data_IF_356369458174
#
_entry.id   IF_356369458174
#
_cell.length_a   1.000
_cell.length_b   1.000
_cell.length_c   1.000
_cell.angle_alpha   90.00
_cell.angle_beta   90.00
_cell.angle_gamma   90.00
#
_symmetry.space_group_name_H-M   'P 1'
#
loop_
_entity.id
_entity.type
_entity.pdbx_description
1 polymer ?
#
# COMPACT_ATOMS: atom_id res chain seq x y z
N UNK A 1 17.73 -22.28 -48.26
CA UNK A 1 17.07 -22.51 -46.53
C UNK A 1 17.76 -22.65 -45.54
N UNK A 2 17.99 -21.21 -45.00
CA UNK A 2 19.05 -21.64 -43.51
C UNK A 2 18.08 -21.94 -42.87
N UNK A 3 18.46 -22.66 -41.72
CA UNK A 3 17.88 -23.51 -40.73
C UNK A 3 17.67 -22.59 -39.50
N UNK A 4 17.02 -22.56 -38.77
CA UNK A 4 17.02 -21.80 -37.45
C UNK A 4 18.04 -22.54 -36.37
N UNK A 5 19.01 -21.77 -35.88
CA UNK A 5 19.73 -22.08 -34.96
C UNK A 5 19.00 -21.10 -33.47
N UNK A 6 18.67 -22.15 -32.75
CA UNK A 6 18.60 -21.83 -30.88
C UNK A 6 19.67 -21.22 -30.46
N UNK A 7 18.86 -20.00 -29.95
CA UNK A 7 19.78 -19.53 -28.97
C UNK A 7 20.32 -20.37 -27.70
N UNK A 8 21.22 -20.95 -27.71
CA UNK A 8 22.03 -21.52 -26.49
C UNK A 8 23.38 -21.67 -26.85
N UNK A 9 24.11 -20.16 -26.94
CA UNK A 9 25.38 -19.88 -26.86
C UNK A 9 26.43 -19.88 -25.85
N UNK A 10 26.03 -20.98 -24.87
CA UNK A 10 27.20 -20.34 -23.69
C UNK A 10 28.43 -19.95 -24.65
N UNK A 11 28.81 -18.80 -24.13
CA UNK A 11 30.22 -18.42 -24.42
C UNK A 11 30.96 -18.88 -23.38
N UNK A 12 32.05 -20.18 -23.94
CA UNK A 12 33.05 -20.71 -24.06
C UNK A 12 34.29 -19.67 -24.00
N UNK A 13 35.00 -18.84 -23.43
CA UNK A 13 36.21 -18.63 -23.40
C UNK A 13 36.67 -18.91 -21.99
N UNK A 14 37.72 -20.21 -22.21
CA UNK A 14 38.84 -19.80 -21.01
C UNK A 14 39.70 -18.68 -20.94
N UNK A 15 39.21 -18.10 -20.08
CA UNK A 15 40.45 -17.48 -19.15
C UNK A 15 39.69 -17.32 -17.80
N UNK A 16 41.18 -17.81 -17.01
CA UNK A 16 41.08 -18.58 -15.76
C UNK A 16 39.97 -17.63 -15.21
N UNK A 17 38.61 -18.40 -14.71
CA UNK A 17 38.42 -18.29 -13.57
C UNK A 17 37.39 -16.94 -12.83
N UNK A 18 36.35 -16.67 -13.21
CA UNK A 18 35.00 -16.17 -13.25
C UNK A 18 33.57 -16.40 -13.90
N UNK A 19 33.07 -16.71 -13.51
CA UNK A 19 31.77 -17.18 -14.20
C UNK A 19 30.93 -16.10 -13.93
N UNK A 20 30.30 -15.18 -14.25
CA UNK A 20 29.35 -14.18 -14.59
C UNK A 20 27.62 -14.85 -14.66
N UNK A 21 26.84 -15.29 -14.11
CA UNK A 21 25.69 -15.66 -14.40
C UNK A 21 24.55 -14.48 -14.29
N UNK A 22 24.27 -14.39 -15.25
CA UNK A 22 22.85 -13.10 -14.86
C UNK A 22 21.31 -14.12 -14.84
N UNK A 23 21.03 -14.41 -13.89
CA UNK A 23 19.39 -14.95 -13.97
C UNK A 23 18.66 -13.79 -14.43
N UNK A 24 18.19 -14.66 -15.58
CA UNK A 24 16.57 -13.43 -16.12
C UNK A 24 15.19 -14.10 -15.21
N UNK A 25 15.08 -13.27 -14.48
CA UNK A 25 13.81 -14.09 -14.27
C UNK A 25 12.61 -13.30 -15.28
N UNK A 26 12.38 -14.07 -15.84
CA UNK A 26 10.94 -13.59 -17.25
C UNK A 26 10.15 -12.80 -16.60
N UNK A 27 9.75 -11.91 -16.79
CA UNK A 27 8.43 -10.40 -16.48
C UNK A 27 7.38 -11.63 -16.33
N UNK A 28 7.09 -12.06 -15.09
CA UNK A 28 5.34 -12.09 -14.59
C UNK A 28 4.85 -10.79 -14.26
N UNK A 29 4.47 -10.32 -15.01
CA UNK A 29 3.46 -9.20 -14.52
C UNK A 29 2.72 -9.54 -13.40
N UNK A 30 2.70 -9.09 -12.23
CA UNK A 30 1.40 -9.15 -11.19
C UNK A 30 0.46 -8.67 -11.36
N UNK A 31 -0.75 -10.23 -11.57
CA UNK A 31 -2.00 -9.79 -11.73
C UNK A 31 -2.76 -8.67 -10.77
N UNK A 32 -3.42 -7.57 -11.81
CA UNK A 32 -4.09 -6.55 -11.45
C UNK A 32 -5.95 -6.36 -12.09
N UNK A 33 -6.31 -6.00 -10.45
CA UNK A 33 -8.12 -6.05 -11.17
C UNK A 33 -8.46 -4.21 -11.46
N UNK A 34 -8.77 -3.75 -12.56
CA UNK A 34 -8.62 -1.94 -12.23
C UNK A 34 -10.22 -2.39 -12.84
N UNK A 35 -10.96 -1.17 -12.03
CA UNK A 35 -12.50 -1.07 -12.12
C UNK A 35 -12.08 0.52 -13.05
N UNK A 36 -12.77 0.06 -14.38
CA UNK A 36 -12.98 1.68 -15.29
C UNK A 36 -13.94 2.43 -15.56
N UNK A 37 -15.55 1.54 -15.26
CA UNK A 37 -16.42 2.47 -14.75
C UNK A 37 -17.77 1.60 -13.61
N UNK A 38 -17.45 2.24 -12.82
CA UNK A 38 -17.96 2.19 -11.08
C UNK A 38 -19.21 2.66 -11.44
N UNK A 39 -20.53 2.18 -11.35
CA UNK A 39 -22.20 2.90 -11.90
C UNK A 39 -22.21 3.67 -10.77
N UNK A 40 -22.84 4.51 -10.86
CA UNK A 40 -23.15 5.86 -9.71
C UNK A 40 -23.99 5.22 -9.03
N UNK A 41 -24.16 4.93 -7.85
CA UNK A 41 -25.33 4.56 -6.55
C UNK A 41 -26.70 5.30 -7.16
N UNK A 42 -27.54 4.04 -6.99
CA UNK A 42 -28.85 4.12 -7.24
C UNK A 42 -29.12 3.78 -8.97
N UNK A 43 -28.11 3.12 -9.73
CA UNK A 43 -28.45 2.77 -11.10
C UNK A 43 -28.06 1.26 -11.20
N UNK A 44 -28.44 1.09 -12.67
CA UNK A 44 -28.59 0.01 -13.30
C UNK A 44 -27.35 -0.33 -13.71
N UNK A 45 -26.37 0.68 -14.32
CA UNK A 45 -25.31 0.34 -15.13
C UNK A 45 -24.47 -0.68 -14.99
N UNK A 46 -24.03 -1.08 -15.74
CA UNK A 46 -23.13 -2.03 -15.93
C UNK A 46 -21.70 -1.84 -15.42
N UNK A 47 -20.95 -2.66 -14.55
CA UNK A 47 -19.78 -2.23 -14.01
C UNK A 47 -18.70 -2.80 -14.78
N UNK A 48 -17.73 -2.40 -15.27
CA UNK A 48 -17.09 -2.53 -16.77
C UNK A 48 -14.95 -2.38 -15.79
N UNK A 49 -14.24 -2.76 -16.37
CA UNK A 49 -12.88 -3.03 -15.87
C UNK A 49 -11.99 -4.04 -16.47
N UNK A 50 -10.55 -3.89 -16.76
CA UNK A 50 -9.60 -4.88 -17.38
C UNK A 50 -8.97 -5.36 -15.97
N UNK A 51 -7.88 -6.86 -16.59
CA UNK A 51 -7.45 -7.28 -15.67
C UNK A 51 -5.66 -7.39 -16.43
N UNK A 52 -5.00 -6.69 -15.77
CA UNK A 52 -3.24 -6.89 -15.93
C UNK A 52 -3.21 -8.34 -15.77
N UNK A 53 -2.05 -8.82 -16.46
CA UNK A 53 -1.20 -10.06 -16.09
C UNK A 53 -2.26 -11.66 -15.69
N UNK A 54 -3.58 -11.35 -16.37
CA UNK A 54 -3.95 -12.62 -15.97
C UNK A 54 -4.06 -13.56 -17.36
N UNK A 55 -4.33 -14.81 -17.22
CA UNK A 55 -4.52 -16.05 -18.62
C UNK A 55 -5.75 -16.29 -18.56
N UNK A 56 -6.97 -15.58 -19.57
CA UNK A 56 -8.54 -15.41 -19.59
C UNK A 56 -9.13 -16.86 -19.71
N UNK A 57 -7.87 -18.00 -19.92
CA UNK A 57 -8.28 -19.47 -19.95
C UNK A 57 -8.06 -20.57 -18.90
N UNK A 58 -7.53 -19.80 -17.82
CA UNK A 58 -7.37 -20.51 -16.65
C UNK A 58 -7.72 -19.18 -15.47
N UNK A 59 -8.56 -18.48 -15.33
CA UNK A 59 -8.42 -17.38 -14.54
C UNK A 59 -9.82 -16.45 -15.02
N UNK A 60 -10.80 -15.95 -13.90
CA UNK A 60 -12.01 -15.15 -14.39
C UNK A 60 -12.07 -14.24 -12.99
N UNK A 61 -13.44 -13.33 -12.79
CA UNK A 61 -13.62 -12.52 -11.72
C UNK A 61 -14.75 -13.33 -10.89
N UNK A 62 -14.46 -13.49 -9.81
CA UNK A 62 -15.95 -13.43 -8.79
C UNK A 62 -16.00 -11.93 -8.10
N UNK A 63 -17.19 -11.45 -8.55
CA UNK A 63 -17.79 -10.21 -8.33
C UNK A 63 -18.66 -10.16 -6.93
N UNK A 64 -18.77 -9.28 -6.08
CA UNK A 64 -19.56 -9.15 -5.22
C UNK A 64 -19.96 -7.83 -4.70
N UNK A 65 -21.17 -7.47 -4.51
CA UNK A 65 -22.19 -6.28 -3.62
C UNK A 65 -21.88 -6.23 -2.43
N UNK A 66 -21.32 -5.08 -1.37
CA UNK A 66 -22.26 -5.13 -0.35
C UNK A 66 -23.37 -4.16 -0.22
N UNK A 67 -24.29 -4.28 -0.09
CA UNK A 67 -25.44 -3.56 0.36
C UNK A 67 -25.70 -3.91 1.91
N UNK A 68 -25.78 -2.55 2.60
CA UNK A 68 -25.63 -2.33 4.19
C UNK A 68 -26.89 -2.84 5.09
N UNK A 69 -28.11 -2.77 4.24
CA UNK A 69 -29.14 -3.63 5.00
C UNK A 69 -29.32 -4.75 4.98
N UNK A 70 -28.43 -5.61 4.39
CA UNK A 70 -28.21 -6.92 3.72
C UNK A 70 -27.10 -7.67 3.47
N UNK A 71 -25.73 -7.19 3.60
CA UNK A 71 -24.79 -7.81 3.48
C UNK A 71 -23.99 -8.01 2.00
N UNK A 72 -23.31 -8.81 1.87
CA UNK A 72 -22.64 -9.51 0.60
C UNK A 72 -23.10 -10.32 -0.48
N UNK A 73 -23.36 -10.42 -1.61
CA UNK A 73 -23.47 -10.48 -2.68
C UNK A 73 -23.35 -10.97 -3.84
N UNK A 74 -23.17 -12.09 -4.54
CA UNK A 74 -22.38 -12.47 -5.07
C UNK A 74 -22.96 -12.05 -6.78
N UNK A 75 -21.95 -11.37 -7.89
CA UNK A 75 -22.81 -11.02 -9.27
C UNK A 75 -21.92 -10.83 -10.25
N UNK A 76 -22.53 -11.44 -11.47
CA UNK A 76 -24.52 -11.98 -11.14
C UNK A 76 -24.94 -13.14 -10.51
N UNK A 77 -26.39 -12.52 -9.79
CA UNK A 77 -26.64 -13.23 -8.73
C UNK A 77 -26.41 -15.04 -9.54
N UNK A 78 -25.89 -15.48 -8.81
CA UNK A 78 -25.54 -16.87 -8.71
C UNK A 78 -25.34 -17.56 -9.86
N UNK A 79 -25.47 -16.72 -11.25
CA UNK A 79 -25.94 -17.41 -12.53
C UNK A 79 -25.47 -16.53 -13.47
N UNK A 80 -24.13 -16.67 -14.28
CA UNK A 80 -22.78 -17.36 -13.78
C UNK A 80 -22.04 -16.67 -11.98
N UNK A 81 -21.49 -17.37 -11.94
CA UNK A 81 -20.84 -17.55 -10.43
C UNK A 81 -19.39 -16.72 -10.88
N UNK A 82 -18.89 -16.91 -11.97
CA UNK A 82 -17.63 -16.07 -12.36
C UNK A 82 -18.36 -15.22 -13.59
N UNK A 83 -17.89 -13.72 -13.47
CA UNK A 83 -17.06 -13.34 -14.67
C UNK A 83 -15.89 -13.23 -15.74
N UNK A 84 -16.53 -13.46 -17.09
CA UNK A 84 -15.16 -14.14 -17.93
C UNK A 84 -14.57 -13.07 -18.03
N UNK A 85 -13.05 -13.08 -18.43
CA UNK A 85 -12.04 -12.44 -18.70
C UNK A 85 -12.41 -12.01 -20.59
N UNK A 86 -12.40 -11.02 -20.85
CA UNK A 86 -11.72 -11.02 -22.44
C UNK A 86 -10.40 -11.45 -22.82
N UNK A 87 -10.36 -11.81 -23.90
CA UNK A 87 -8.66 -11.63 -24.39
C UNK A 87 -7.82 -10.26 -24.20
N UNK A 88 -8.80 -9.53 -24.57
CA UNK A 88 -8.28 -7.94 -24.42
C UNK A 88 -7.93 -7.46 -22.94
N UNK A 89 -8.22 -8.71 -21.93
CA UNK A 89 -8.21 -8.00 -20.14
C UNK A 89 -9.07 -7.49 -20.18
N UNK A 90 -10.47 -7.24 -20.99
CA UNK A 90 -11.37 -6.25 -20.55
C UNK A 90 -12.67 -7.16 -19.69
N UNK A 91 -13.21 -7.07 -18.84
CA UNK A 91 -14.49 -7.34 -18.05
C UNK A 91 -15.80 -6.50 -18.07
N UNK A 92 -16.85 -7.21 -17.78
CA UNK A 92 -17.79 -6.61 -17.25
C UNK A 92 -19.08 -7.44 -16.54
N UNK A 93 -19.55 -6.67 -15.67
CA UNK A 93 -20.49 -7.62 -14.87
C UNK A 93 -22.09 -6.50 -14.43
N UNK A 94 -22.79 -7.62 -14.52
CA UNK A 94 -23.99 -6.60 -14.39
C UNK A 94 -24.51 -6.95 -12.63
N UNK A 95 -23.76 -5.72 -11.84
CA UNK A 95 -24.16 -5.91 -10.13
C UNK A 95 -25.66 -5.56 -9.56
N UNK A 96 -26.52 -5.38 -10.38
CA UNK A 96 -28.06 -5.18 -10.35
C UNK A 96 -29.23 -6.81 -10.36
N UNK A 97 -28.30 -7.34 -10.71
CA UNK A 97 -29.61 -9.16 -10.80
C UNK A 97 -29.47 -9.70 -9.41
N UNK A 98 -30.77 -9.70 -8.90
CA UNK A 98 -31.32 -10.45 -7.94
C UNK A 98 -31.91 -9.91 -6.54
N UNK A 99 -32.09 -8.79 -6.92
CA UNK A 99 -32.70 -7.77 -5.54
C UNK A 99 -32.78 -6.21 -5.70
N UNK A 100 -33.67 -5.95 -5.36
CA UNK A 100 -33.85 -4.33 -5.68
C UNK A 100 -32.95 -3.25 -4.36
N UNK A 101 -32.17 -3.88 -3.69
CA UNK A 101 -31.03 -3.48 -2.86
C UNK A 101 -29.74 -3.54 -3.50
N UNK A 102 -29.47 -3.71 -4.12
CA UNK A 102 -28.54 -4.31 -6.05
C UNK A 102 -27.90 -2.65 -6.12
N UNK A 103 -28.90 -1.96 -6.36
CA UNK A 103 -28.62 -0.15 -6.80
C UNK A 103 -28.33 0.15 -5.64
N UNK A 104 -28.82 0.39 -4.55
CA UNK A 104 -28.17 0.92 -2.91
C UNK A 104 -26.67 0.32 -2.45
N UNK A 105 -25.89 -0.84 -3.43
CA UNK A 105 -25.01 -1.27 -2.50
C UNK A 105 -23.70 -0.33 -2.91
N UNK A 106 -22.84 0.03 -1.09
CA UNK A 106 -21.71 1.32 -0.70
C UNK A 106 -20.50 0.79 -1.19
N UNK A 107 -20.59 -0.81 -1.70
CA UNK A 107 -19.59 -1.25 -1.75
C UNK A 107 -19.14 -1.97 -2.68
N UNK A 108 -17.98 -2.44 -3.68
CA UNK A 108 -17.88 -3.39 -4.92
C UNK A 108 -16.65 -4.08 -4.53
N UNK A 109 -16.65 -5.41 -4.66
CA UNK A 109 -15.07 -6.42 -4.74
C UNK A 109 -15.36 -7.01 -5.73
N UNK A 110 -13.83 -6.74 -6.67
CA UNK A 110 -14.08 -7.37 -8.03
C UNK A 110 -12.77 -8.23 -7.56
N UNK A 111 -12.96 -9.48 -7.62
CA UNK A 111 -11.49 -10.61 -7.43
C UNK A 111 -11.28 -11.58 -8.48
N UNK A 112 -10.04 -11.46 -8.90
CA UNK A 112 -9.46 -12.34 -10.12
C UNK A 112 -9.25 -13.96 -8.97
N UNK A 113 -9.88 -14.67 -9.67
CA UNK A 113 -9.66 -16.22 -9.20
C UNK A 113 -9.13 -17.38 -10.02
N UNK A 114 -8.96 -18.71 -10.03
CA UNK A 114 -9.17 -19.29 -10.80
C UNK A 114 -10.27 -19.80 -11.08
N UNK A 115 -10.68 -20.14 -12.73
CA UNK A 115 -11.81 -20.95 -13.12
C UNK A 115 -12.15 -21.76 -11.75
N UNK A 116 -11.55 -22.76 -11.58
CA UNK A 116 -11.96 -24.02 -9.99
C UNK A 116 -12.13 -22.93 -9.14
N UNK A 117 -12.50 -21.96 -8.61
CA UNK A 117 -13.23 -20.82 -7.83
C UNK A 117 -14.29 -22.00 -7.15
N UNK A 118 -13.66 -22.28 -5.79
CA UNK A 118 -15.01 -23.23 -5.37
C UNK A 118 -15.56 -22.74 -4.23
N UNK A 119 -15.37 -21.14 -3.95
CA UNK A 119 -16.60 -20.64 -2.93
C UNK A 119 -18.03 -20.45 -3.60
N UNK A 120 -18.84 -21.06 -2.98
CA UNK A 120 -19.89 -21.19 -3.31
C UNK A 120 -20.84 -19.58 -3.93
N UNK A 121 -21.88 -19.37 -4.16
CA UNK A 121 -22.58 -18.26 -4.40
C UNK A 121 -23.18 -17.53 -2.99
N UNK A 122 -22.39 -16.10 -2.82
CA UNK A 122 -22.72 -15.59 -1.47
C UNK A 122 -23.70 -14.64 -1.19
N UNK A 123 -24.44 -15.28 -0.37
CA UNK A 123 -25.94 -14.61 -0.20
C UNK A 123 -26.04 -13.61 1.42
N UNK A 124 -25.94 -12.90 1.94
CA UNK A 124 -26.18 -11.46 2.86
C UNK A 124 -25.13 -12.20 3.79
N UNK A 125 -23.84 -12.28 4.09
CA UNK A 125 -23.25 -12.43 5.28
C UNK A 125 -23.02 -11.36 5.39
N UNK A 126 -22.77 -10.39 6.39
CA UNK A 126 -21.73 -9.12 6.98
C UNK A 126 -20.51 -9.12 6.43
N UNK A 127 -19.85 -10.24 6.48
CA UNK A 127 -18.38 -10.19 5.58
C UNK A 127 -18.25 -11.22 4.97
N UNK A 128 -17.06 -10.94 3.67
CA UNK A 128 -16.45 -11.89 3.02
C UNK A 128 -15.66 -12.78 3.99
N UNK A 129 -16.01 -14.23 3.50
CA UNK A 129 -14.65 -14.97 4.37
C UNK A 129 -13.80 -15.33 4.19
N UNK A 130 -12.85 -15.60 4.81
CA UNK A 130 -11.23 -15.58 4.88
C UNK A 130 -11.27 -16.44 3.42
N UNK A 131 -12.21 -17.40 3.24
CA UNK A 131 -11.80 -18.53 1.86
C UNK A 131 -11.77 -17.46 0.76
N UNK A 132 -12.76 -16.23 0.70
CA UNK A 132 -12.85 -15.83 -0.33
C UNK A 132 -11.82 -14.91 -1.04
N UNK A 133 -10.95 -14.62 0.15
CA UNK A 133 -9.55 -13.41 0.27
C UNK A 133 -8.45 -14.40 0.05
N UNK A 134 -8.36 -15.85 -0.11
CA UNK A 134 -7.25 -16.91 -0.10
C UNK A 134 -7.03 -17.59 -1.34
N UNK A 135 -8.38 -17.33 -2.17
CA UNK A 135 -8.79 -17.72 -3.46
C UNK A 135 -8.53 -16.51 -3.98
N UNK A 136 -8.38 -15.25 -3.50
CA UNK A 136 -8.12 -14.12 -5.06
C UNK A 136 -6.70 -14.04 -5.03
N UNK A 137 -6.22 -13.94 -6.26
CA UNK A 137 -4.60 -13.83 -7.19
C UNK A 137 -4.45 -12.36 -6.77
N UNK A 138 -5.86 -11.88 -7.53
CA UNK A 138 -5.49 -10.14 -7.25
C UNK A 138 -7.03 -9.52 -6.98
N UNK A 139 -7.16 -8.77 -6.65
CA UNK A 139 -8.44 -7.81 -5.99
C UNK A 139 -8.38 -6.11 -6.09
N UNK A 140 -9.88 -5.71 -6.17
CA UNK A 140 -10.33 -4.26 -5.87
C UNK A 140 -11.18 -4.14 -5.47
N UNK A 141 -11.72 -3.61 -4.38
CA UNK A 141 -12.33 -3.35 -3.44
C UNK A 141 -12.16 -2.10 -3.49
N UNK A 142 -14.09 -1.76 -3.85
CA UNK A 142 -13.68 0.16 -3.72
C UNK A 142 -14.89 0.59 -3.04
N UNK A 143 -15.58 1.75 -2.10
CA UNK A 143 -16.66 2.13 -1.80
C UNK A 143 -17.26 3.02 -2.71
N UNK A 144 -18.18 3.03 -3.01
CA UNK A 144 -19.06 3.55 -4.03
C UNK A 144 -19.97 4.85 -3.54
N UNK A 145 -19.64 6.46 -3.95
CA UNK A 145 -20.15 7.06 -3.59
C UNK A 145 -21.19 7.06 -3.18
N UNK A 146 -22.21 7.79 -2.14
CA UNK A 146 -23.31 7.54 -1.71
C UNK A 146 -24.18 9.03 -1.18
N UNK A 147 -25.22 9.13 -1.64
CA UNK A 147 -25.81 10.53 -1.64
C UNK A 147 -25.41 11.07 0.23
N UNK A 148 -24.98 10.09 0.92
CA UNK A 148 -25.42 10.99 2.58
C UNK A 148 -24.05 10.99 3.18
N UNK A 149 -22.91 10.38 2.07
CA UNK A 149 -21.74 10.51 2.43
C UNK A 149 -20.51 11.62 1.82
N UNK A 150 -19.97 12.68 1.96
CA UNK A 150 -18.90 13.68 1.34
C UNK A 150 -17.91 12.68 1.34
N UNK A 151 -17.78 13.48 -0.40
CA UNK A 151 -16.50 12.88 -0.79
C UNK A 151 -15.63 14.06 -0.70
N UNK A 152 -14.12 13.68 -0.83
CA UNK A 152 -13.00 14.85 -1.52
C UNK A 152 -11.98 13.91 -2.03
N UNK A 153 -11.43 14.12 -3.09
CA UNK A 153 -10.33 14.14 -4.03
C UNK A 153 -9.14 14.54 -3.24
N UNK A 154 -8.38 13.73 -2.91
CA UNK A 154 -7.10 14.14 -2.56
C UNK A 154 -5.91 13.19 -3.25
N UNK A 155 -4.58 14.01 -3.76
CA UNK A 155 -4.02 12.80 -4.32
C UNK A 155 -3.83 11.92 -5.36
N UNK A 156 -5.62 12.37 -6.05
CA UNK A 156 -5.94 11.56 -7.69
C UNK A 156 -6.92 10.38 -6.96
N UNK A 157 -6.68 10.07 -6.20
CA UNK A 157 -7.49 9.13 -4.79
C UNK A 157 -9.09 9.94 -4.64
N UNK A 158 -9.85 9.48 -4.57
CA UNK A 158 -11.66 9.57 -3.77
C UNK A 158 -11.21 9.05 -2.41
N UNK A 159 -11.89 10.07 -1.22
CA UNK A 159 -11.93 9.71 -0.03
C UNK A 159 -13.19 10.10 0.36
N UNK A 160 -13.78 8.91 1.43
CA UNK A 160 -15.28 9.28 2.01
C UNK A 160 -14.44 9.89 3.68
N UNK A 161 -15.22 10.95 3.89
CA UNK A 161 -15.26 11.80 5.20
C UNK A 161 -15.87 11.03 6.32
N UNK A 162 -15.17 10.69 7.64
CA UNK A 162 -15.75 9.96 8.44
C UNK A 162 -16.91 11.24 8.99
N UNK A 163 -18.13 10.69 9.42
CA UNK A 163 -19.00 11.33 10.67
C UNK A 163 -20.51 10.63 10.81
N UNK A 164 -19.44 10.07 12.13
CA UNK A 164 -20.84 8.54 12.76
C UNK A 164 -21.98 9.85 13.53
N UNK A 165 -23.31 9.11 13.64
CA UNK A 165 -24.12 9.67 14.28
C UNK A 165 -23.66 10.07 15.90
N UNK A 166 -22.62 9.30 15.96
CA UNK A 166 -22.19 9.31 17.61
C UNK A 166 -20.57 9.37 18.04
N UNK A 167 -20.49 9.06 19.04
CA UNK A 167 -18.91 8.94 19.55
C UNK A 167 -18.41 7.74 18.66
N UNK A 168 -17.12 7.57 18.13
CA UNK A 168 -16.41 6.55 17.97
C UNK A 168 -15.32 6.56 17.91
N UNK A 169 -14.21 5.35 17.80
CA UNK A 169 -13.05 5.18 17.62
C UNK A 169 -12.48 5.61 16.47
N UNK A 170 -11.26 6.16 16.65
CA UNK A 170 -10.34 6.16 17.90
C UNK A 170 -11.04 7.05 18.94
N UNK A 171 -10.87 7.13 20.08
CA UNK A 171 -11.06 7.47 20.95
C UNK A 171 -12.04 7.12 22.38
N UNK A 172 -12.66 7.52 22.71
CA UNK A 172 -14.47 8.04 21.95
C UNK A 172 -14.12 9.27 21.91
N UNK A 173 -14.36 9.92 20.56
CA UNK A 173 -14.41 11.37 19.70
C UNK A 173 -15.54 11.04 18.54
N UNK A 174 -16.00 12.49 18.24
CA UNK A 174 -17.30 13.18 17.30
C UNK A 174 -16.78 13.25 16.14
N UNK A 175 -16.14 12.58 14.95
CA UNK A 175 -16.02 13.09 13.78
C UNK A 175 -16.58 14.11 13.21
N UNK A 176 -16.47 14.52 11.96
CA UNK A 176 -17.44 15.91 11.58
C UNK A 176 -16.58 15.62 10.19
N UNK A 177 -17.86 15.86 9.04
CA UNK A 177 -17.57 16.16 8.10
C UNK A 177 -17.82 17.49 7.16
N UNK A 178 -18.05 18.09 8.38
CA UNK A 178 -17.54 19.54 8.07
C UNK A 178 -16.55 20.18 7.32
N UNK A 179 -16.51 21.43 6.37
CA UNK A 179 -15.59 21.58 5.51
C UNK A 179 -14.36 22.15 6.51
N UNK A 180 -14.91 22.74 7.96
CA UNK A 180 -13.82 23.47 8.41
C UNK A 180 -13.31 22.01 9.47
N UNK A 181 -13.41 20.54 9.31
CA UNK A 181 -12.55 19.74 9.72
C UNK A 181 -12.23 18.97 9.06
N UNK A 182 -12.10 18.96 7.15
CA UNK A 182 -11.62 18.39 6.75
C UNK A 182 -11.90 19.11 5.00
N UNK A 183 -10.69 19.38 4.55
CA UNK A 183 -10.66 20.52 3.21
C UNK A 183 -9.63 20.18 2.36
N UNK A 184 -10.12 20.36 1.02
CA UNK A 184 -8.38 20.31 0.25
C UNK A 184 -8.11 21.37 -0.22
N UNK A 185 -7.48 21.91 -0.41
CA UNK A 185 -7.01 23.07 -0.93
C UNK A 185 -6.69 23.82 -2.17
N UNK A 186 -6.75 24.35 -2.65
CA UNK A 186 -6.53 24.68 -4.19
C UNK A 186 -4.82 24.33 -4.50
N UNK A 187 -4.15 24.09 -3.44
CA UNK A 187 -2.61 23.22 -3.97
C UNK A 187 -2.53 21.48 -4.58
N UNK A 188 -4.26 20.94 -3.99
CA UNK A 188 -4.34 19.84 -3.41
C UNK A 188 -4.23 19.19 -1.82
N UNK A 189 -3.78 20.22 -1.04
CA UNK A 189 -3.24 20.14 0.13
C UNK A 189 -4.73 19.58 0.63
N UNK A 190 -4.34 18.46 1.73
CA UNK A 190 -6.00 18.32 2.35
C UNK A 190 -5.19 18.97 4.28
N UNK A 191 -6.39 19.35 4.20
CA UNK A 191 -6.60 20.20 5.97
C UNK A 191 -7.28 19.09 6.94
N UNK A 192 -6.53 18.28 7.65
CA UNK A 192 -7.37 17.68 8.89
C UNK A 192 -7.24 18.42 10.23
N UNK A 193 -8.49 19.30 10.83
CA UNK A 193 -8.56 19.97 11.83
C UNK A 193 -9.49 19.53 13.01
N UNK A 194 -8.77 19.35 14.35
CA UNK A 194 -9.16 19.48 15.51
C UNK A 194 -9.95 20.46 15.49
N UNK A 195 -11.57 20.62 15.56
CA UNK A 195 -12.44 21.86 16.03
C UNK A 195 -13.26 22.15 17.47
N UNK A 196 -13.63 23.18 17.69
CA UNK A 196 -14.39 23.11 18.99
C UNK A 196 -15.86 24.01 17.88
N UNK A 197 -16.96 22.92 18.26
CA UNK A 197 -18.07 23.14 17.75
C UNK A 197 -19.25 22.65 18.38
N UNK A 198 -20.39 23.42 18.66
CA UNK A 198 -21.47 22.76 18.89
C UNK A 198 -21.68 22.64 20.74
N UNK A 199 -20.53 23.09 21.77
CA UNK A 199 -20.31 22.59 22.96
C UNK A 199 -19.33 20.79 22.91
N UNK A 200 -18.51 20.61 21.40
CA UNK A 200 -18.09 19.51 21.66
C UNK A 200 -16.69 19.97 20.70
N UNK A 201 -15.78 19.18 20.89
CA UNK A 201 -14.14 19.31 20.15
C UNK A 201 -14.79 17.72 18.99
N UNK A 202 -14.25 18.30 17.77
CA UNK A 202 -14.95 17.56 16.38
C UNK A 202 -13.22 17.43 15.97
N UNK A 203 -13.21 16.09 15.39
CA UNK A 203 -11.89 15.34 15.23
C UNK A 203 -12.56 15.01 13.35
N UNK A 204 -11.48 15.10 12.79
CA UNK A 204 -11.18 14.36 11.08
C UNK A 204 -10.76 13.38 10.87
N UNK A 205 -11.20 12.52 10.37
CA UNK A 205 -10.76 11.12 9.64
C UNK A 205 -11.10 11.02 8.05
N UNK A 206 -10.52 10.98 7.05
CA UNK A 206 -10.60 10.37 5.59
C UNK A 206 -10.50 9.41 6.09
N UNK A 207 -10.67 8.81 4.63
CA UNK A 207 -11.01 7.29 3.98
C UNK A 207 -10.50 6.95 2.79
N UNK A 208 -9.78 5.80 2.57
CA UNK A 208 -9.96 6.02 1.19
C UNK A 208 -11.18 5.43 0.35
N UNK A 209 -11.59 5.50 -0.69
CA UNK A 209 -12.63 4.77 -1.47
C UNK A 209 -12.82 3.59 -1.64
N UNK A 210 -10.75 3.15 -1.84
CA UNK A 210 -10.32 2.14 -2.46
C UNK A 210 -9.54 0.95 -1.58
N UNK A 211 -9.15 -0.28 -1.08
CA UNK A 211 -8.58 -0.99 -1.18
C UNK A 211 -7.25 -0.30 -1.96
N UNK A 212 -5.91 -0.80 -1.26
CA UNK A 212 -4.81 -0.63 -2.11
C UNK A 212 -4.02 -2.06 -2.05
N UNK A 213 -3.92 -2.61 -1.38
CA UNK A 213 -2.71 -4.03 -0.57
C UNK A 213 -1.87 -3.85 -0.50
N UNK A 214 -0.83 -4.78 -0.87
CA UNK A 214 0.67 -4.68 -0.33
C UNK A 214 1.01 -4.05 -1.36
N UNK A 215 2.14 -2.88 -0.28
CA UNK A 215 3.00 -1.68 -1.26
C UNK A 215 3.70 -1.09 -0.48
N UNK A 216 3.85 0.09 -1.21
CA UNK A 216 4.56 1.23 -0.30
C UNK A 216 3.71 2.40 -0.25
N UNK A 217 3.62 2.74 1.30
CA UNK A 217 2.79 3.77 1.45
C UNK A 217 3.10 4.91 1.45
N UNK A 218 2.98 5.80 0.87
CA UNK A 218 3.72 7.41 1.61
C UNK A 218 3.35 8.19 1.46
N UNK A 219 3.25 9.06 2.81
CA UNK A 219 2.57 10.21 3.29
C UNK A 219 3.53 11.55 3.29
N UNK A 220 3.51 12.73 2.62
CA UNK A 220 4.38 13.99 3.01
C UNK A 220 3.55 14.92 4.03
N UNK A 221 3.89 15.20 5.32
CA UNK A 221 3.14 15.90 6.20
C UNK A 221 3.87 17.65 5.57
N UNK A 222 2.87 18.56 5.83
CA UNK A 222 3.57 20.14 5.77
C UNK A 222 3.05 20.12 7.13
N UNK A 223 2.96 20.14 8.72
CA UNK A 223 3.03 20.66 9.63
C UNK A 223 4.14 20.34 11.03
N UNK A 224 4.41 20.90 11.67
CA UNK A 224 5.50 20.72 12.91
C UNK A 224 4.71 19.37 13.80
N UNK A 225 4.70 18.45 13.52
CA UNK A 225 4.20 17.24 14.11
C UNK A 225 4.76 16.91 15.70
N UNK A 226 5.90 17.18 15.88
CA UNK A 226 6.57 17.06 16.75
C UNK A 226 6.10 18.22 18.24
N UNK A 227 5.27 19.40 17.65
CA UNK A 227 5.09 20.55 18.54
C UNK A 227 2.76 19.98 18.67
N UNK A 228 2.82 18.97 18.43
CA UNK A 228 1.21 18.37 18.22
C UNK A 228 0.92 18.42 19.88
N UNK A 229 0.07 18.85 20.63
CA UNK A 229 -0.70 19.14 21.44
C UNK A 229 -0.68 17.35 22.07
N UNK A 230 -0.51 17.53 23.37
CA UNK A 230 -0.34 16.02 24.10
C UNK A 230 -1.31 15.42 24.05
N UNK A 231 -2.31 15.59 23.62
CA UNK A 231 -3.85 14.85 23.85
C UNK A 231 -4.22 14.67 22.28
N UNK A 232 -3.47 15.08 21.59
CA UNK A 232 -3.63 14.89 19.89
C UNK A 232 -2.53 13.85 19.57
N UNK A 233 -3.29 13.77 18.32
CA UNK A 233 -2.55 11.83 17.47
C UNK A 233 -3.23 12.23 16.13
N UNK A 234 -2.02 12.18 15.09
CA UNK A 234 -2.24 11.80 13.77
C UNK A 234 -2.25 10.61 13.77
N UNK A 235 -2.69 10.42 13.16
CA UNK A 235 -2.65 8.51 12.51
C UNK A 235 -2.52 8.59 10.96
N UNK A 236 -1.74 7.95 10.06
CA UNK A 236 -1.77 7.54 9.06
C UNK A 236 -1.39 6.00 8.71
N UNK A 237 -2.90 5.40 8.35
CA UNK A 237 -2.56 3.88 8.67
C UNK A 237 -3.41 3.38 7.45
N UNK A 238 -3.59 1.75 7.54
CA UNK A 238 -4.88 0.87 7.33
C UNK A 238 -4.93 0.28 8.22
N UNK A 239 -6.67 0.21 7.41
CA UNK A 239 -7.67 -0.71 8.55
C UNK A 239 -8.87 -1.54 7.76
N UNK A 240 -9.19 -2.49 8.43
CA UNK A 240 -10.24 -3.00 8.04
C UNK A 240 -11.52 -2.97 9.06
N UNK A 241 -12.44 -2.13 8.37
CA UNK A 241 -13.79 -2.63 9.24
C UNK A 241 -14.62 -4.07 9.73
N UNK A 242 -14.14 -4.74 9.04
CA UNK A 242 -14.55 -6.73 9.11
C UNK A 242 -13.62 -6.89 10.38
N UNK A 243 -14.30 -7.05 11.41
CA UNK A 243 -13.72 -7.28 13.09
C UNK A 243 -13.12 -8.64 12.93
N UNK A 244 -12.83 -8.96 11.98
CA UNK A 244 -12.42 -10.28 12.10
C UNK A 244 -11.06 -9.78 11.95
N UNK A 245 -10.59 -8.91 10.91
CA UNK A 245 -9.34 -8.61 10.56
C UNK A 245 -9.06 -7.32 10.66
N UNK A 246 -9.01 -6.92 12.71
CA UNK A 246 -8.54 -5.84 13.39
C UNK A 246 -7.33 -5.74 13.22
N UNK A 247 -6.46 -7.11 12.83
CA UNK A 247 -4.92 -6.45 12.77
C UNK A 247 -4.41 -6.54 11.16
N UNK A 248 -4.86 -6.17 10.18
CA UNK A 248 -5.15 -4.95 9.08
C UNK A 248 -4.54 -4.04 9.71
N UNK A 249 -4.49 -3.65 10.71
CA UNK A 249 -3.97 -1.93 10.49
C UNK A 249 -2.28 -2.36 10.54
N UNK A 250 -1.92 -0.87 9.77
CA UNK A 250 -0.20 -0.33 10.30
C UNK A 250 0.23 0.68 10.05
N UNK A 251 0.57 1.28 11.18
CA UNK A 251 0.61 2.67 11.36
C UNK A 251 1.75 3.08 11.61
N UNK A 252 1.50 5.04 10.94
CA UNK A 252 2.43 5.86 11.70
C UNK A 252 1.80 6.84 12.47
N UNK A 253 2.34 6.97 13.48
CA UNK A 253 1.37 7.87 14.12
C UNK A 253 2.19 8.88 14.73
N UNK A 254 1.70 10.61 14.86
CA UNK A 254 2.36 11.32 15.61
C UNK A 254 1.40 11.67 16.28
N UNK A 255 2.24 11.43 18.22
CA UNK A 255 1.49 11.92 19.36
C UNK A 255 2.21 11.44 20.71
N UNK A 256 1.59 11.87 21.85
CA UNK A 256 2.46 11.90 22.82
C UNK A 256 1.19 11.00 23.58
N UNK A 257 0.18 10.70 23.27
CA UNK A 257 -0.64 9.83 23.92
C UNK A 257 -1.11 10.54 25.35
N UNK A 258 -0.91 11.36 25.79
CA UNK A 258 -1.49 12.43 27.01
C UNK A 258 -0.49 12.44 27.95
N UNK A 259 0.92 12.17 27.78
CA UNK A 259 2.06 12.47 28.34
C UNK A 259 2.71 13.81 27.82
N UNK A 260 2.82 14.67 28.16
CA UNK A 260 3.85 16.00 28.27
C UNK A 260 4.94 15.37 28.46
N UNK A 261 5.63 14.66 29.42
CA UNK A 261 6.89 14.40 29.46
C UNK A 261 7.57 13.20 28.55
N UNK A 262 6.58 12.66 27.44
CA UNK A 262 7.33 12.03 26.97
C UNK A 262 8.30 12.50 25.81
N UNK A 263 9.09 12.12 25.58
CA UNK A 263 10.32 12.56 24.75
C UNK A 263 10.05 12.27 23.40
N UNK A 264 9.42 10.87 23.14
CA UNK A 264 9.44 10.13 21.98
C UNK A 264 7.65 10.83 21.54
N UNK A 265 7.27 11.37 20.33
CA UNK A 265 6.11 12.09 19.67
C UNK A 265 5.73 11.62 18.62
N UNK A 266 6.39 10.19 18.36
CA UNK A 266 5.95 9.37 17.22
C UNK A 266 5.84 7.81 17.41
N UNK A 267 5.06 6.96 16.35
CA UNK A 267 5.40 5.51 16.77
C UNK A 267 5.01 5.04 15.26
N UNK A 268 5.82 3.98 14.76
CA UNK A 268 5.55 2.60 13.87
C UNK A 268 4.70 1.75 15.14
N UNK A 269 3.79 0.84 13.96
CA UNK A 269 2.93 0.19 14.59
C UNK A 269 2.45 -0.72 13.39
N UNK A 270 2.62 -2.47 14.02
CA UNK A 270 1.76 -3.73 13.39
C UNK A 270 0.86 -4.23 14.71
N UNK A 271 -0.66 -3.67 14.37
CA UNK A 271 -1.31 -4.08 15.49
C UNK A 271 -1.20 -5.84 15.45
N UNK A 272 -1.25 -6.48 17.03
CA UNK A 272 -1.89 -5.59 18.37
C UNK A 272 -0.28 -5.15 18.67
N UNK A 273 -0.69 -3.48 19.28
CA UNK A 273 0.49 -2.61 19.56
C UNK A 273 0.68 -3.33 20.57
N UNK A 274 0.06 -4.20 21.68
CA UNK A 274 0.46 -4.61 23.16
C UNK A 274 1.62 -5.98 22.67
N UNK A 275 1.58 -6.54 21.60
CA UNK A 275 2.59 -7.46 21.74
C UNK A 275 4.32 -7.12 21.22
N UNK A 276 5.22 -7.39 21.59
CA UNK A 276 6.50 -8.02 21.74
C UNK A 276 6.92 -7.67 20.48
N UNK A 277 7.83 -6.25 20.02
CA UNK A 277 8.06 -5.81 18.73
C UNK A 277 7.25 -5.69 17.64
N UNK A 278 5.79 -5.31 18.08
CA UNK A 278 4.81 -4.61 17.55
C UNK A 278 4.70 -3.35 17.37
N UNK A 279 5.66 -2.32 18.26
CA UNK A 279 5.42 -0.79 18.30
C UNK A 279 7.32 -0.55 18.38
N UNK A 280 7.66 0.22 17.37
CA UNK A 280 8.65 1.16 17.76
C UNK A 280 8.28 2.95 18.23
N UNK A 281 8.39 3.43 19.59
CA UNK A 281 8.88 4.47 19.58
C UNK A 281 9.95 5.72 19.11
N UNK A 282 9.36 6.73 18.41
CA UNK A 282 10.51 7.42 18.53
C UNK A 282 10.05 8.88 18.06
N UNK A 283 11.13 9.45 17.90
CA UNK A 283 11.36 11.23 18.46
C UNK A 283 11.25 11.83 17.09
N UNK A 284 9.84 12.78 16.61
CA UNK A 284 10.38 13.79 15.17
C UNK A 284 10.91 14.54 15.42
N UNK A 285 12.18 15.11 14.97
CA UNK A 285 13.23 16.41 15.45
C UNK A 285 12.64 17.57 15.90
N UNK A 286 12.69 18.54 16.46
CA UNK A 286 12.03 19.40 16.62
C UNK A 286 12.31 20.86 15.38
N UNK A 287 11.07 21.19 15.06
CA UNK A 287 11.09 22.41 14.52
C UNK A 287 10.91 21.91 13.17
N UNK A 288 10.71 20.52 12.36
CA UNK A 288 10.64 20.16 10.98
C UNK A 288 9.42 20.23 10.72
N UNK A 289 8.96 21.27 9.43
CA UNK A 289 7.62 21.66 9.35
C UNK A 289 7.58 20.31 7.96
N UNK A 290 8.38 20.14 7.26
CA UNK A 290 8.09 18.82 6.56
C UNK A 290 8.84 18.13 6.45
N UNK A 291 8.02 16.53 6.66
CA UNK A 291 8.39 15.24 6.96
C UNK A 291 7.47 14.45 5.65
N UNK A 292 8.47 13.26 5.53
CA UNK A 292 7.60 12.44 5.14
C UNK A 292 8.04 11.08 6.04
N UNK A 293 6.64 10.59 6.05
CA UNK A 293 6.36 9.10 6.62
C UNK A 293 5.76 8.20 5.34
N UNK A 294 6.59 6.69 5.79
CA UNK A 294 6.31 5.82 4.80
C UNK A 294 6.29 3.84 5.34
N UNK A 295 5.59 3.59 4.96
CA UNK A 295 6.01 1.89 5.17
C UNK A 295 5.45 1.35 3.77
N UNK A 296 6.21 -0.20 3.94
CA UNK A 296 6.45 -1.02 2.42
C UNK A 296 5.51 -2.52 3.54
N UNK A 297 4.67 -2.25 2.87
CA UNK A 297 3.83 -3.95 3.31
C UNK A 297 4.25 -4.84 2.70
N UNK A 298 5.28 -5.77 2.94
CA UNK A 298 5.38 -7.35 1.87
C UNK A 298 4.61 -8.35 2.86
N UNK A 299 4.66 -9.52 2.02
CA UNK A 299 4.60 -10.66 2.22
C UNK A 299 5.21 -11.63 3.67
N UNK A 300 5.98 -10.86 3.47
CA UNK A 300 7.16 -11.62 4.91
C UNK A 300 7.72 -10.44 5.58
N UNK A 301 7.54 -8.85 5.37
CA UNK A 301 8.01 -8.35 6.64
C UNK A 301 7.19 -6.94 5.83
N UNK A 302 7.37 -6.25 7.23
CA UNK A 302 6.50 -4.57 7.15
C UNK A 302 7.89 -3.48 6.97
N UNK A 303 8.54 -2.59 6.68
CA UNK A 303 9.18 -1.98 6.85
C UNK A 303 9.09 -0.35 6.74
N UNK A 304 8.88 0.53 8.00
CA UNK A 304 8.90 1.73 7.79
C UNK A 304 10.22 2.82 7.95
N UNK A 305 9.57 3.53 7.40
CA UNK A 305 10.57 4.78 7.85
C UNK A 305 10.11 6.91 7.64
N UNK A 306 11.01 7.19 8.94
CA UNK A 306 10.34 8.77 8.53
C UNK A 306 11.60 9.16 8.48
N UNK A 307 11.46 10.59 7.50
CA UNK A 307 12.69 11.77 7.19
C UNK A 307 12.12 12.95 6.89
N UNK A 308 12.88 13.73 7.06
CA UNK A 308 12.81 15.34 6.98
C UNK A 308 12.76 15.48 5.36
N UNK A 309 12.06 16.78 5.28
CA UNK A 309 11.59 16.94 3.90
C UNK A 309 10.71 16.49 3.32
N UNK A 310 10.55 16.20 1.45
CA UNK A 310 9.72 15.66 0.53
C UNK A 310 10.64 14.67 0.36
N UNK A 311 10.20 13.37 0.42
CA UNK A 311 10.67 12.08 -0.15
C UNK A 311 11.68 12.43 -0.72
N UNK A 312 13.20 11.56 -0.39
CA UNK A 312 14.61 11.23 -0.74
C UNK A 312 14.99 10.31 -0.21
N UNK A 313 15.16 9.47 -1.69
CA UNK A 313 15.67 8.46 -1.33
C UNK A 313 17.59 8.47 -0.77
N UNK A 314 17.88 9.42 -0.64
CA UNK A 314 19.25 9.55 0.20
C UNK A 314 19.25 9.74 1.62
N UNK A 315 19.70 9.13 2.31
CA UNK A 315 19.78 8.29 3.26
C UNK A 315 19.90 9.66 4.28
N UNK A 316 20.43 10.33 4.18
CA UNK A 316 20.85 11.71 4.96
C UNK A 316 19.73 12.18 5.80
N UNK A 317 18.83 11.96 5.43
CA UNK A 317 17.07 12.36 5.72
C UNK A 317 16.49 11.84 6.84
N UNK A 318 16.66 10.54 6.55
CA UNK A 318 16.28 9.55 7.47
C UNK A 318 16.38 9.67 9.35
N UNK A 319 15.08 10.17 9.70
CA UNK A 319 15.14 10.39 11.35
C UNK A 319 15.20 9.30 12.24
N UNK A 320 13.94 8.39 11.39
CA UNK A 320 13.68 6.76 11.98
C UNK A 320 13.60 6.00 11.24
N UNK A 321 13.84 4.55 11.75
CA UNK A 321 13.35 3.64 10.48
C UNK A 321 12.94 2.63 11.68
N UNK A 322 12.44 1.27 11.10
CA UNK A 322 11.99 0.20 12.13
C UNK A 322 11.71 -1.12 10.61
N UNK A 323 12.02 -2.66 11.33
CA UNK A 323 11.61 -3.39 10.54
C UNK A 323 10.93 -4.43 11.01
N UNK A 324 9.87 -5.00 10.59
CA UNK A 324 8.85 -6.14 11.52
C UNK A 324 8.83 -7.41 10.41
N UNK A 325 9.88 -8.47 10.47
CA UNK A 325 9.91 -9.30 10.24
C UNK A 325 9.38 -11.02 10.75
N UNK A 326 8.01 -11.02 11.87
CA UNK A 326 7.35 -11.98 12.05
C UNK A 326 6.38 -12.57 10.82
N UNK A 327 7.08 -13.43 9.87
CA UNK A 327 6.28 -13.81 8.81
C UNK A 327 5.04 -14.32 9.35
N UNK A 328 4.67 -14.71 9.96
CA UNK A 328 3.56 -15.09 11.07
C UNK A 328 2.36 -13.84 11.54
N UNK A 329 2.72 -13.20 11.87
CA UNK A 329 2.24 -11.99 12.14
C UNK A 329 2.18 -10.60 11.38
N UNK A 330 2.35 -10.98 10.02
CA UNK A 330 2.18 -10.11 8.78
C UNK A 330 0.81 -9.89 8.60
N UNK A 331 0.06 -8.67 8.13
CA UNK A 331 -1.14 -8.80 7.96
C UNK A 331 -1.52 -9.64 6.66
N UNK A 332 -2.23 -10.07 6.24
CA UNK A 332 -3.00 -10.73 5.06
C UNK A 332 -4.07 -9.81 4.68
N UNK A 333 -3.52 -8.85 3.80
CA UNK A 333 -4.03 -7.89 2.64
C UNK A 333 -5.55 -8.37 2.37
N UNK A 334 -6.57 -7.38 2.79
CA UNK A 334 -7.67 -8.08 2.48
C UNK A 334 -8.80 -7.14 1.80
N UNK A 335 -9.67 -6.36 3.06
CA UNK A 335 -11.01 -5.23 2.38
C UNK A 335 -10.04 -3.58 3.13
N UNK A 336 -8.94 -3.53 3.87
CA UNK A 336 -8.75 -2.75 4.43
C UNK A 336 -8.02 -1.17 3.57
N UNK A 337 -8.53 -0.34 4.33
CA UNK A 337 -8.65 1.03 3.19
C UNK A 337 -7.48 1.80 4.18
N UNK A 338 -6.93 2.68 3.02
CA UNK A 338 -5.70 3.91 4.00
C UNK A 338 -6.90 4.71 4.73
N UNK A 339 -6.27 5.46 5.82
CA UNK A 339 -7.03 6.38 6.61
C UNK A 339 -5.97 7.11 7.18
N UNK A 340 -6.28 8.79 7.31
CA UNK A 340 -5.56 9.55 7.60
C UNK A 340 -6.86 10.23 8.73
N UNK A 341 -6.27 10.35 9.72
CA UNK A 341 -7.00 11.29 11.04
C UNK A 341 -5.99 11.98 11.86
N UNK A 342 -7.23 13.16 12.86
CA UNK A 342 -6.25 14.01 13.99
C UNK A 342 -7.45 13.93 14.65
N UNK A 343 -6.77 13.08 15.79
CA UNK A 343 -8.03 12.72 16.97
C UNK A 343 -7.50 13.15 18.20
N UNK A 344 -8.02 12.63 19.07
CA UNK A 344 -8.12 13.10 20.71
C UNK A 344 -7.78 11.57 21.38
N UNK A 345 -6.66 11.84 22.30
CA UNK A 345 -6.66 11.07 23.26
C UNK A 345 -7.81 10.51 23.70
N UNK A 346 -8.39 9.42 23.94
CA UNK A 346 -9.33 8.96 25.19
C UNK A 346 -10.46 10.32 25.29
N UNK A 347 -10.61 11.18 24.10
CA UNK A 347 -11.89 12.10 23.75
C UNK A 347 -11.15 13.35 24.81
N UNK A 348 -10.29 13.50 25.35
CA UNK A 348 -9.94 14.62 26.19
C UNK A 348 -9.00 15.44 24.80
N UNK A 349 -9.78 16.53 25.80
CA UNK A 349 -9.51 18.08 24.52
C UNK A 349 -8.53 18.56 24.65
N UNK A 350 -7.57 19.45 24.15
CA UNK A 350 -6.28 20.07 23.43
C UNK A 350 -6.44 20.58 25.38
N UNK A 351 -4.75 20.56 25.77
CA UNK A 351 -4.76 21.02 27.01
C UNK A 351 -4.53 22.55 26.92
N UNK A 352 -4.11 23.24 25.78
CA UNK A 352 -4.41 24.48 26.05
C UNK A 352 -5.51 25.26 25.53
N UNK A 353 -6.38 24.16 24.81
CA UNK A 353 -7.87 24.54 24.32
C UNK A 353 -8.12 24.90 23.03
N UNK A 354 -7.03 25.41 22.37
CA UNK A 354 -6.82 25.50 21.05
C UNK A 354 -6.94 24.57 20.10
N UNK A 355 -8.03 25.03 18.97
CA UNK A 355 -8.23 24.10 17.95
C UNK A 355 -6.70 23.72 16.85
N UNK A 356 -6.45 22.30 16.15
CA UNK A 356 -5.41 21.74 15.92
C UNK A 356 -5.71 21.64 14.44
N UNK A 357 -4.48 22.03 13.63
CA UNK A 357 -4.27 21.50 12.58
C UNK A 357 -3.16 20.67 11.88
N UNK A 358 -3.81 19.96 11.06
CA UNK A 358 -2.68 19.21 10.13
C UNK A 358 -2.83 19.30 9.16
N UNK A 359 -1.52 19.34 8.04
CA UNK A 359 -1.64 19.38 6.70
C UNK A 359 -0.83 18.03 6.19
N UNK A 360 -1.72 17.54 5.01
CA UNK A 360 -0.89 16.64 4.28
C UNK A 360 -0.86 17.18 2.85
N UNK A 361 0.45 17.35 2.37
CA UNK A 361 0.50 17.27 1.19
C UNK A 361 0.15 16.82 -0.01
N UNK A 362 0.38 15.26 0.38
CA UNK A 362 0.20 14.03 -0.61
C UNK A 362 0.60 12.65 0.18
N UNK A 363 -0.59 12.09 -0.60
CA UNK A 363 -0.32 10.49 -0.18
C UNK A 363 -0.30 9.81 -1.73
N UNK A 364 0.81 8.98 -1.75
CA UNK A 364 1.71 8.17 -2.64
C UNK A 364 1.59 6.55 -2.36
N UNK A 365 0.58 5.89 -3.37
CA UNK A 365 0.89 4.40 -2.93
C UNK A 365 1.57 3.73 -4.29
N UNK A 366 2.35 2.90 -4.27
CA UNK A 366 3.00 2.02 -5.52
C UNK A 366 2.62 0.88 -4.91
N UNK A 367 2.23 -0.19 -5.54
CA UNK A 367 1.75 -1.45 -5.45
C UNK A 367 2.78 -2.74 -5.37
N UNK A 368 3.18 -3.80 -4.33
CA UNK A 368 4.33 -4.67 -4.29
C UNK A 368 4.87 -5.12 -5.73
N UNK A 369 3.50 -5.11 -6.24
CA UNK A 369 3.55 -5.87 -7.90
C UNK A 369 4.25 -4.82 -9.23
N UNK A 370 4.42 -3.72 -8.86
CA UNK A 370 4.68 -2.71 -9.50
C UNK A 370 6.17 -2.26 -9.26
N UNK A 371 7.14 -3.00 -8.41
CA UNK A 371 8.08 -2.83 -7.97
C UNK A 371 8.84 -3.71 -9.14
N UNK A 372 9.31 -3.44 -9.62
CA UNK A 372 9.84 -4.11 -11.01
C UNK A 372 11.31 -4.60 -10.21
N UNK A 373 11.77 -5.99 -10.28
CA UNK A 373 13.02 -6.15 -9.97
C UNK A 373 14.11 -5.68 -10.83
N UNK A 374 14.90 -4.92 -10.09
CA UNK A 374 16.14 -4.25 -11.12
C UNK A 374 16.72 -5.19 -11.73
N UNK A 375 16.59 -5.03 -13.37
CA UNK A 375 17.33 -6.13 -14.53
C UNK A 375 19.00 -5.39 -14.45
N UNK A 376 19.75 -6.46 -13.91
CA UNK A 376 20.82 -6.99 -14.10
C UNK A 376 21.35 -6.78 -15.54
N UNK A 377 22.00 -5.98 -16.20
CA UNK A 377 22.52 -6.28 -17.86
C UNK A 377 23.94 -5.75 -18.36
N UNK A 378 24.15 -6.47 -19.09
CA UNK A 378 25.61 -5.97 -19.57
C UNK A 378 26.65 -6.05 -18.43
N UNK A 379 26.73 -6.99 -18.35
CA UNK A 379 27.94 -7.43 -16.42
C UNK A 379 29.22 -7.65 -17.67
N UNK A 380 30.30 -6.94 -17.11
CA UNK A 380 31.56 -6.81 -17.82
C UNK A 380 33.12 -6.79 -17.01
N UNK A 381 33.77 -7.85 -17.08
CA UNK A 381 34.88 -7.49 -16.08
C UNK A 381 35.75 -6.68 -16.82
N UNK A 382 36.13 -5.59 -16.34
CA UNK A 382 37.40 -4.40 -16.45
C UNK A 382 38.39 -4.95 -15.94
N UNK A 383 39.08 -4.22 -16.64
CA UNK A 383 40.98 -4.21 -16.16
C UNK A 383 41.39 -4.38 -14.82
N UNK A 384 41.96 -4.73 -14.15
CA UNK A 384 41.77 -4.83 -12.91
C UNK A 384 41.60 -5.91 -11.86
N UNK A 385 40.27 -6.60 -12.66
CA UNK A 385 39.36 -7.36 -11.84
C UNK A 385 38.23 -7.05 -11.93
N UNK A 386 37.84 -5.37 -11.93
CA UNK A 386 36.62 -4.62 -11.19
C UNK A 386 35.23 -5.24 -12.46
N UNK A 387 34.05 -5.74 -11.80
CA UNK A 387 33.00 -5.88 -12.13
C UNK A 387 32.18 -4.63 -12.59
N UNK A 388 31.63 -4.52 -13.85
CA UNK A 388 31.06 -3.50 -14.21
C UNK A 388 29.42 -4.09 -14.45
N UNK A 389 28.55 -3.42 -14.10
CA UNK A 389 27.10 -4.23 -14.58
C UNK A 389 25.85 -2.47 -14.70
N UNK A 390 24.79 -2.67 -15.89
CA UNK A 390 23.93 -1.92 -16.09
C UNK A 390 22.90 -2.05 -15.52
N UNK A 391 22.35 -1.73 -14.75
CA UNK A 391 20.85 -2.09 -13.97
C UNK A 391 19.67 -1.26 -14.75
N UNK A 392 18.73 -2.20 -15.16
CA UNK A 392 17.49 -1.03 -15.46
C UNK A 392 16.39 -1.11 -13.93
N UNK A 393 15.98 0.00 -13.36
CA UNK A 393 15.56 0.05 -12.81
C UNK A 393 14.87 1.35 -12.55
N UNK A 394 13.72 1.44 -11.32
CA UNK A 394 12.96 2.15 -10.91
C UNK A 394 12.91 3.85 -10.45
N UNK A 395 13.35 4.70 -11.24
CA UNK A 395 13.38 5.83 -10.06
C UNK A 395 12.93 6.08 -9.28
N UNK A 396 13.80 7.07 -8.18
CA UNK A 396 12.93 7.02 -6.92
C UNK A 396 13.10 6.12 -5.30
N UNK A 397 13.68 4.33 -5.97
CA UNK A 397 13.93 4.00 -5.39
C UNK A 397 15.33 3.30 -4.96
N UNK A 398 15.65 2.57 -3.57
CA UNK A 398 16.88 2.00 -3.87
C UNK A 398 17.09 1.00 -4.21
N UNK A 399 18.40 0.35 -4.34
CA UNK A 399 18.38 -0.85 -4.59
C UNK A 399 20.05 -1.64 -3.92
N UNK A 400 19.70 -2.26 -2.76
CA UNK A 400 21.11 -3.32 -2.83
C UNK A 400 21.39 -4.12 -3.60
N UNK A 401 23.07 -4.08 -3.89
CA UNK A 401 23.62 -4.87 -4.86
C UNK A 401 23.97 -6.03 -3.60
N UNK A 402 23.73 -7.24 -4.13
CA UNK A 402 24.24 -8.36 -3.31
C UNK A 402 24.86 -9.22 -4.61
N UNK A 403 26.09 -10.06 -3.55
CA UNK A 403 26.73 -11.21 -4.13
C UNK A 403 26.44 -12.57 -3.02
N UNK A 404 27.00 -13.61 -3.95
CA UNK A 404 26.70 -15.00 -3.52
C UNK A 404 27.50 -15.53 -4.06
N UNK A 405 28.00 -16.81 -3.26
CA UNK A 405 29.14 -17.35 -3.82
C UNK A 405 28.66 -18.73 -4.26
N UNK A 406 27.44 -19.25 -3.66
CA UNK A 406 26.49 -20.08 -3.36
C UNK A 406 24.95 -19.77 -3.37
N UNK A 407 24.32 -18.87 -4.17
CA UNK A 407 23.30 -18.71 -4.04
C UNK A 407 21.99 -18.67 -2.76
N UNK A 408 23.05 -18.65 -1.56
CA UNK A 408 22.13 -19.38 -0.70
C UNK A 408 22.39 -18.56 1.05
N UNK A 409 23.88 -17.87 0.30
CA UNK A 409 24.07 -16.41 1.36
C UNK A 409 24.52 -15.70 0.61
N UNK A 410 23.85 -14.26 0.62
CA UNK A 410 24.04 -12.79 -0.02
C UNK A 410 24.48 -11.77 0.85
N UNK A 411 26.04 -11.38 0.48
CA UNK A 411 26.41 -10.21 1.21
C UNK A 411 26.22 -8.72 0.41
N UNK A 412 25.88 -7.63 0.87
CA UNK A 412 25.87 -6.74 0.50
C UNK A 412 27.14 -6.22 -0.26
N UNK A 413 27.10 -5.70 -1.27
CA UNK A 413 27.91 -4.64 -2.16
C UNK A 413 28.07 -3.56 -1.81
N UNK A 414 27.10 -2.99 -2.20
CA UNK A 414 26.93 -1.32 -2.33
C UNK A 414 25.04 -1.16 -2.49
N UNK A 415 24.56 -0.45 -1.58
CA UNK A 415 23.61 0.55 -1.85
C UNK A 415 23.00 1.79 -2.74
N UNK A 416 22.40 1.91 -3.81
CA UNK A 416 22.32 2.45 -4.85
C UNK A 416 21.21 2.83 -4.71
N UNK A 417 20.57 4.53 -5.31
CA UNK A 417 19.94 5.22 -5.28
C UNK A 417 19.78 5.49 -6.79
N UNK A 418 18.17 5.20 -7.39
CA UNK A 418 18.03 5.51 -8.83
C UNK A 418 17.44 7.04 -9.13
N UNK A 419 18.42 7.73 -9.49
CA UNK A 419 17.75 8.79 -9.87
C UNK A 419 17.27 8.76 -11.62
N UNK A 420 17.32 7.67 -11.98
CA UNK A 420 16.60 7.71 -13.38
C UNK A 420 16.54 6.14 -13.18
N UNK A 421 15.94 5.52 -14.64
CA UNK A 421 15.53 4.53 -15.10
C UNK A 421 16.96 3.45 -15.03
N UNK A 422 18.00 3.96 -15.18
CA UNK A 422 19.23 3.34 -15.44
C UNK A 422 20.35 3.76 -14.28
N UNK A 423 21.07 2.55 -13.86
CA UNK A 423 21.74 2.84 -12.97
C UNK A 423 23.86 1.88 -13.51
N UNK A 424 24.97 2.13 -13.01
CA UNK A 424 25.68 1.43 -13.40
C UNK A 424 26.76 1.58 -11.80
N UNK A 425 26.77 0.14 -12.04
CA UNK A 425 27.57 -0.39 -10.75
C UNK A 425 28.90 -0.91 -10.86
N UNK A 426 29.75 -0.72 -9.88
CA UNK A 426 30.98 -1.08 -9.95
C UNK A 426 31.22 -2.24 -8.41
N UNK A 427 31.80 -3.10 -8.90
CA UNK A 427 32.37 -4.08 -7.43
C UNK A 427 33.73 -3.79 -7.97
N UNK A 428 34.66 -3.62 -7.14
CA UNK A 428 36.39 -3.47 -7.29
C UNK A 428 36.78 -4.09 -6.21
N UNK A 429 36.51 -5.19 -5.30
CA UNK A 429 36.49 -6.10 -4.56
C UNK A 429 36.67 -7.64 -4.77
N UNK A 430 36.23 -7.58 -6.35
CA UNK A 430 36.39 -8.61 -6.99
C UNK A 430 37.26 -9.52 -6.93
N UNK A 431 37.51 -10.75 -6.51
CA UNK A 431 38.45 -12.13 -6.11
C UNK A 431 38.24 -12.52 -7.70
N UNK A 432 39.61 -12.44 -8.51
CA UNK A 432 39.43 -12.91 -9.59
C UNK A 432 39.54 -14.65 -9.90
N UNK A 433 39.23 -15.22 -8.73
CA UNK A 433 38.99 -16.73 -9.00
C UNK A 433 37.39 -17.71 -8.33
N UNK A 434 36.77 -16.62 -8.07
CA UNK A 434 35.24 -17.57 -7.67
C UNK A 434 34.48 -16.99 -8.18
N UNK A 435 33.22 -18.01 -8.36
CA UNK A 435 32.29 -18.47 -8.94
C UNK A 435 31.50 -17.35 -7.82
N UNK A 436 30.53 -15.81 -8.74
CA UNK A 436 30.06 -14.82 -8.20
C UNK A 436 28.84 -14.80 -8.76
N UNK A 437 27.47 -14.74 -8.04
CA UNK A 437 25.94 -14.73 -8.74
C UNK A 437 26.04 -12.97 -7.66
N UNK A 438 24.80 -12.17 -8.62
CA UNK A 438 24.74 -10.78 -8.02
C UNK A 438 23.10 -10.93 -8.20
N UNK A 439 22.77 -10.44 -7.74
CA UNK A 439 21.22 -9.92 -7.73
C UNK A 439 21.05 -8.20 -7.19
N UNK A 440 20.14 -7.92 -7.66
CA UNK A 440 19.88 -6.21 -6.81
C UNK A 440 18.11 -6.40 -6.25
N UNK A 441 18.28 -6.33 -5.15
CA UNK A 441 17.29 -6.34 -4.33
C UNK A 441 16.67 -4.87 -3.83
N UNK A 442 15.12 -4.45 -4.19
CA UNK A 442 14.39 -3.00 -4.28
C UNK A 442 14.28 -3.06 -2.86
N UNK A 443 14.66 -1.64 -2.55
CA UNK A 443 14.63 -1.41 -0.84
C UNK A 443 13.94 -0.16 -1.12
N UNK A 444 12.89 0.49 0.39
CA UNK A 444 12.17 1.22 0.44
C UNK A 444 12.74 3.09 -0.26
#
# INVERSE_FOLDING_TARGET
MPTKKTFTEVIRRWLTGCFLAVCYSGWAVSPAVIITNLPAYGTTDTLKGYVIGADPTKQALAVFIYAPAFGWYSKPFCTPLLVPIQPDGSWSANITTGGTGDTTATRIAAMLVSTNYNVGCVTGPATLSTNVYAQAIAKTIITRPSPNVRFVNFSGYDWWVKSPAGLAGPGPNYFSDATNNVSVDTNGWLHLRITHRTNAWQCAEIVSARTFGQGNYRFEVNSPVDSLNQNVTLGLFTWSDDPTFTDREIDVEGGRWGNPADSDNAQFVVQPFGTVNHLLRYRVPPGLTDTTHLFIWETNRIRWQAQSNAFSAAATNVFSSYTFSTVTEIPLSGDENVRLNLWLVNGAQPSDFNEVEVVIKSFNFVPLSALAPAVITNPKIQAGGVIRADLTVQPDFRYDIQVSSNLTRWDDVTTLLATSDKLTVFETNALPTSTRFYRAVTLP
#
